data_IF_074351030847
#
_entry.id   IF_074351030847
#
_cell.length_a   1.000
_cell.length_b   1.000
_cell.length_c   1.000
_cell.angle_alpha   90.00
_cell.angle_beta   90.00
_cell.angle_gamma   90.00
#
_symmetry.space_group_name_H-M   'P 1'
#
loop_
_entity.id
_entity.type
_entity.pdbx_description
1 polymer ?
#
# COMPACT_ATOMS: atom_id res chain seq x y z
N UNK A 1 -6.97 -11.53 5.49
CA UNK A 1 -8.31 -10.91 6.20
C UNK A 1 -8.42 -12.45 7.04
N UNK A 2 -8.57 -13.75 6.54
CA UNK A 2 -9.46 -14.90 6.72
C UNK A 2 -8.58 -15.44 8.79
N UNK A 3 -7.90 -14.79 8.68
CA UNK A 3 -6.65 -14.81 10.02
C UNK A 3 -6.55 -13.78 11.29
N UNK A 4 -7.13 -12.31 10.72
CA UNK A 4 -6.77 -11.44 11.70
C UNK A 4 -7.39 -11.55 13.19
N UNK A 5 -8.42 -12.25 12.76
CA UNK A 5 -9.20 -12.78 14.35
C UNK A 5 -8.48 -13.57 15.18
N UNK A 6 -7.31 -13.79 15.07
CA UNK A 6 -6.50 -14.83 15.17
C UNK A 6 -5.71 -13.87 16.74
N UNK A 7 -4.99 -12.69 16.17
CA UNK A 7 -4.63 -11.19 16.74
C UNK A 7 -5.09 -10.99 17.95
N UNK A 8 -6.41 -10.98 18.07
CA UNK A 8 -7.31 -10.12 19.09
C UNK A 8 -7.57 -9.08 18.54
N UNK A 9 -7.20 -7.64 19.74
CA UNK A 9 -7.78 -6.72 19.07
C UNK A 9 -6.73 -5.87 18.10
N UNK A 10 -6.70 -4.96 17.18
CA UNK A 10 -5.19 -4.73 16.51
C UNK A 10 -5.28 -3.48 17.20
N UNK A 11 -4.13 -3.26 17.35
CA UNK A 11 -3.36 -2.03 18.09
C UNK A 11 -2.40 -1.40 17.29
N UNK A 12 -1.55 -2.41 15.75
CA UNK A 12 -0.85 -1.31 15.07
C UNK A 12 -0.38 -2.35 14.08
N UNK A 13 -0.77 -1.46 12.65
CA UNK A 13 -0.06 -1.42 11.59
C UNK A 13 1.23 -1.03 10.97
N UNK A 14 2.02 -1.76 10.58
CA UNK A 14 2.95 -1.23 9.39
C UNK A 14 3.04 -2.07 8.23
N UNK A 15 2.90 -1.23 7.48
CA UNK A 15 2.96 -1.61 6.06
C UNK A 15 4.41 -0.99 5.15
N UNK A 16 4.90 -1.84 4.28
CA UNK A 16 6.08 -1.19 3.75
C UNK A 16 6.21 -2.01 2.25
N UNK A 17 6.61 -0.61 1.51
CA UNK A 17 7.28 -0.83 -0.11
C UNK A 17 8.21 -0.13 -0.40
N UNK A 18 9.76 -0.24 0.10
CA UNK A 18 10.65 0.40 -0.56
C UNK A 18 11.31 -0.22 -1.03
N UNK A 19 11.16 -0.10 -3.05
CA UNK A 19 11.75 -0.58 -3.64
C UNK A 19 12.78 0.58 -4.70
N UNK A 20 13.95 0.38 -4.60
CA UNK A 20 14.99 1.19 -5.59
C UNK A 20 14.18 1.04 -7.01
N UNK A 21 14.45 2.35 -7.37
CA UNK A 21 13.89 2.24 -8.91
C UNK A 21 15.24 2.84 -10.18
N UNK A 22 15.23 1.51 -10.43
CA UNK A 22 16.23 1.67 -11.76
C UNK A 22 16.38 2.57 -12.30
N UNK A 23 15.12 3.75 -12.69
CA UNK A 23 14.74 5.30 -13.20
C UNK A 23 15.55 6.49 -12.39
N UNK A 24 15.65 5.94 -11.07
CA UNK A 24 16.57 6.67 -10.45
C UNK A 24 17.86 7.07 -10.58
N UNK A 25 18.75 6.26 -11.07
CA UNK A 25 19.85 6.08 -11.53
C UNK A 25 19.92 7.56 -12.88
N UNK A 26 19.16 7.01 -13.77
CA UNK A 26 18.81 8.18 -14.44
C UNK A 26 18.19 9.66 -14.28
N UNK A 27 17.65 10.11 -13.33
CA UNK A 27 17.02 10.82 -12.69
C UNK A 27 18.05 11.82 -12.00
N UNK A 28 19.55 10.62 -11.00
CA UNK A 28 20.34 11.64 -10.71
C UNK A 28 21.49 11.82 -11.55
N UNK A 29 21.45 11.59 -13.34
CA UNK A 29 22.15 11.90 -14.18
C UNK A 29 21.47 13.17 -15.09
N UNK A 30 20.41 13.62 -14.26
CA UNK A 30 19.47 14.77 -15.07
C UNK A 30 18.41 14.28 -16.24
N UNK A 31 18.36 12.91 -16.37
CA UNK A 31 17.19 12.12 -17.36
C UNK A 31 15.92 11.65 -16.63
N UNK A 32 15.10 12.65 -16.88
CA UNK A 32 13.73 12.29 -16.12
C UNK A 32 12.84 11.58 -16.94
N UNK A 33 12.63 10.28 -16.42
CA UNK A 33 11.79 9.59 -16.91
C UNK A 33 10.59 9.24 -16.50
N UNK A 34 9.16 9.27 -16.99
CA UNK A 34 7.82 8.94 -16.82
C UNK A 34 7.76 9.11 -15.09
N UNK A 35 8.05 7.65 -14.98
CA UNK A 35 7.96 7.77 -13.28
C UNK A 35 8.45 8.77 -12.48
N UNK A 36 9.44 9.69 -12.77
CA UNK A 36 10.05 11.27 -12.13
C UNK A 36 9.07 12.42 -12.58
N UNK A 37 8.10 12.45 -13.52
CA UNK A 37 7.43 13.47 -13.84
C UNK A 37 6.33 13.90 -13.10
N UNK A 38 6.60 15.44 -12.42
CA UNK A 38 5.40 15.57 -11.60
C UNK A 38 4.07 15.72 -12.96
N UNK A 39 4.58 16.30 -13.92
CA UNK A 39 3.34 16.47 -15.18
C UNK A 39 2.30 15.17 -15.29
N UNK A 40 3.21 14.01 -15.10
CA UNK A 40 1.93 13.18 -15.10
C UNK A 40 1.48 12.46 -13.88
N UNK A 41 1.94 12.98 -12.89
CA UNK A 41 1.47 12.79 -11.51
C UNK A 41 1.63 11.82 -11.33
N UNK A 42 2.49 11.79 -11.32
CA UNK A 42 3.52 10.25 -10.97
C UNK A 42 4.61 10.49 -9.66
N UNK A 43 4.67 9.95 -8.93
CA UNK A 43 5.72 10.35 -7.99
C UNK A 43 6.03 8.68 -6.92
N UNK A 44 6.38 8.29 -5.59
CA UNK A 44 6.16 7.34 -5.05
C UNK A 44 5.45 7.31 -4.09
N UNK A 45 3.99 8.09 -3.86
CA UNK A 45 3.19 7.66 -2.82
C UNK A 45 2.24 7.26 -4.22
N UNK A 46 1.97 7.74 -5.07
CA UNK A 46 1.14 7.40 -6.88
C UNK A 46 1.39 6.01 -6.93
N UNK A 47 2.59 5.90 -7.00
CA UNK A 47 2.98 4.62 -7.98
C UNK A 47 3.36 3.59 -7.36
N UNK A 48 3.90 3.55 -5.87
CA UNK A 48 4.49 2.10 -5.08
C UNK A 48 3.62 2.62 -3.66
N UNK A 49 3.41 3.77 -3.26
CA UNK A 49 3.12 4.02 -1.62
C UNK A 49 0.99 2.94 -1.84
N UNK A 50 0.58 3.27 -3.01
CA UNK A 50 -0.14 2.65 -3.25
C UNK A 50 -0.76 1.38 -2.56
N UNK A 51 0.92 0.15 -2.77
CA UNK A 51 0.39 -1.02 -2.46
C UNK A 51 0.56 -1.42 -0.90
N UNK A 52 0.74 -0.51 -0.44
CA UNK A 52 0.60 0.15 1.58
C UNK A 52 -0.89 0.59 1.64
N UNK A 53 -1.30 1.79 0.68
CA UNK A 53 -3.20 2.04 1.29
C UNK A 53 -3.83 1.27 1.03
N UNK A 54 -3.65 0.18 -0.18
CA UNK A 54 -4.48 -0.80 -0.61
C UNK A 54 -4.88 -1.51 0.15
N UNK A 55 -4.04 -2.23 0.56
CA UNK A 55 -4.60 -3.18 1.43
C UNK A 55 -4.87 -2.71 3.32
N UNK A 56 -4.09 -1.55 3.49
CA UNK A 56 -5.08 -0.93 4.32
C UNK A 56 -6.66 -0.70 4.81
N UNK A 57 -7.09 0.24 3.61
CA UNK A 57 -8.45 0.67 3.44
C UNK A 57 -9.24 -0.59 2.79
N UNK A 58 -8.63 -1.29 2.37
CA UNK A 58 -9.51 -2.96 2.39
C UNK A 58 -9.33 -3.63 3.56
N UNK A 59 -8.65 -3.98 4.41
CA UNK A 59 -9.05 -4.87 5.52
C UNK A 59 -9.59 -3.91 6.68
N UNK A 60 -9.07 -2.60 6.88
CA UNK A 60 -9.76 -1.83 7.97
C UNK A 60 -10.90 -0.45 7.81
N UNK A 61 -10.90 -0.45 6.16
CA UNK A 61 -11.47 1.22 6.20
C UNK A 61 -10.88 1.95 6.69
N UNK A 62 -11.44 3.65 6.24
CA UNK A 62 -10.63 4.61 6.22
C UNK A 62 -10.44 4.98 7.64
N UNK A 63 -9.16 5.49 7.74
CA UNK A 63 -9.19 6.37 9.13
C UNK A 63 -9.58 7.34 9.53
N UNK A 64 -9.75 7.70 10.89
CA UNK A 64 -10.05 9.23 11.45
C UNK A 64 -8.96 10.18 11.26
N UNK A 65 -8.07 9.69 11.18
CA UNK A 65 -6.76 11.23 10.60
C UNK A 65 -5.42 10.24 9.61
N UNK A 66 -5.16 11.51 9.07
CA UNK A 66 -3.94 10.96 8.24
C UNK A 66 -2.77 12.35 8.32
N UNK A 67 -1.39 11.77 9.17
CA UNK A 67 -0.45 12.69 9.11
C UNK A 67 0.70 12.18 8.08
N UNK A 68 1.55 12.77 7.63
CA UNK A 68 2.72 12.09 6.90
C UNK A 68 3.91 13.27 6.55
N UNK A 69 5.12 12.75 6.29
CA UNK A 69 6.09 13.54 5.90
C UNK A 69 6.80 12.73 4.42
N UNK A 70 6.73 13.48 3.59
CA UNK A 70 7.69 13.47 2.10
C UNK A 70 8.89 13.86 2.22
N UNK A 71 10.14 12.96 1.39
CA UNK A 71 11.52 13.74 0.80
C UNK A 71 11.19 13.89 -0.57
N UNK A 72 11.05 15.07 -1.12
CA UNK A 72 10.71 15.39 -2.44
C UNK A 72 12.57 15.62 -2.93
N UNK A 73 12.11 15.57 -4.16
CA UNK A 73 13.00 15.35 -5.12
C UNK A 73 13.42 16.94 -5.76
N UNK A 74 14.27 17.14 -6.09
CA UNK A 74 14.74 18.40 -7.12
C UNK A 74 13.43 18.81 -8.10
N UNK A 75 13.45 18.27 -8.55
CA UNK A 75 11.84 18.53 -9.65
C UNK A 75 10.30 18.39 -9.02
N UNK A 76 10.39 18.46 -7.30
CA UNK A 76 9.19 18.65 -7.14
C UNK A 76 8.65 17.19 -6.68
N UNK A 77 8.73 16.15 -7.29
CA UNK A 77 8.02 14.53 -6.90
C UNK A 77 9.19 14.32 -5.63
N UNK A 78 8.02 13.40 -5.26
CA UNK A 78 8.04 12.71 -4.03
C UNK A 78 9.20 11.78 -4.47
N UNK A 79 10.02 11.29 -3.46
CA UNK A 79 10.72 10.02 -3.88
C UNK A 79 10.56 9.04 -3.07
N UNK A 80 10.53 9.34 -1.62
CA UNK A 80 9.83 8.52 -0.41
C UNK A 80 9.16 9.25 0.76
N UNK A 81 8.18 8.58 1.26
CA UNK A 81 7.10 9.21 2.49
C UNK A 81 7.12 8.18 3.36
N UNK A 82 6.19 8.54 4.36
CA UNK A 82 5.51 7.59 5.34
C UNK A 82 4.27 8.27 6.24
N UNK A 83 3.55 7.75 6.21
CA UNK A 83 2.04 8.17 6.37
C UNK A 83 1.94 7.30 8.17
N UNK A 84 1.12 8.54 8.57
CA UNK A 84 0.76 7.83 10.34
C UNK A 84 -1.34 8.40 9.83
N UNK A 85 -2.13 7.04 10.15
CA UNK A 85 -2.68 6.81 10.09
C UNK A 85 -3.61 6.45 11.54
N UNK A 86 -4.55 7.44 11.77
CA UNK A 86 -5.21 6.75 13.31
C UNK A 86 -6.63 6.61 13.23
N UNK A 87 -6.62 5.79 13.51
CA UNK A 87 -7.79 4.70 13.83
C UNK A 87 -8.88 4.51 15.57
N UNK A 88 -9.63 4.29 15.19
CA UNK A 88 -10.20 4.31 17.25
C UNK A 88 -9.51 3.18 18.00
N UNK A 89 -8.54 3.35 18.75
CA UNK A 89 -7.92 2.81 19.80
C UNK A 89 -6.08 1.79 18.73
N UNK A 90 -6.36 2.48 17.70
CA UNK A 90 -5.24 1.89 17.34
C UNK A 90 -4.41 2.85 16.57
N UNK A 91 -3.45 2.87 15.33
CA UNK A 91 -2.91 3.45 14.15
C UNK A 91 -1.99 2.32 13.67
N UNK A 92 -1.54 3.34 11.92
CA UNK A 92 -1.25 2.41 10.90
C UNK A 92 0.31 3.31 10.21
N UNK A 93 0.98 2.97 10.06
CA UNK A 93 2.39 3.19 9.89
C UNK A 93 2.17 2.88 8.49
N UNK A 94 2.44 3.52 7.38
CA UNK A 94 3.12 3.49 5.92
C UNK A 94 4.29 3.61 5.44
N UNK A 95 5.13 3.02 5.19
CA UNK A 95 6.23 3.63 4.22
C UNK A 95 6.97 3.30 2.98
N UNK A 96 7.01 3.98 2.16
CA UNK A 96 6.96 3.70 0.90
C UNK A 96 8.26 4.42 0.34
N UNK A 97 9.27 4.23 -0.92
CA UNK A 97 9.90 4.90 -1.30
C UNK A 97 10.37 3.76 -2.74
N UNK A 98 10.84 5.39 -3.43
CA UNK A 98 11.17 4.61 -4.80
C UNK A 98 12.54 4.70 -4.98
N UNK A 99 13.48 5.77 -4.32
CA UNK A 99 14.98 5.79 -3.93
C UNK A 99 16.23 5.29 -3.15
N UNK A 100 15.15 4.30 -2.27
CA UNK A 100 16.00 3.33 -0.89
C UNK A 100 15.14 1.89 -1.48
N UNK A 101 15.79 0.80 -0.94
CA UNK A 101 15.75 -0.56 -0.86
C UNK A 101 15.17 -0.69 0.38
N UNK A 102 14.22 -1.46 0.93
CA UNK A 102 13.93 -1.91 1.99
C UNK A 102 13.53 -3.33 2.31
N UNK A 103 13.98 -4.10 3.49
CA UNK A 103 14.11 -5.63 3.71
C UNK A 103 13.18 -6.16 4.80
N UNK A 104 12.72 -4.54 5.44
CA UNK A 104 12.09 -5.25 6.80
C UNK A 104 10.24 -5.83 6.36
N UNK A 105 9.77 -6.70 6.77
CA UNK A 105 8.41 -7.37 6.43
C UNK A 105 7.39 -6.53 6.87
N UNK A 106 6.20 -6.11 6.47
CA UNK A 106 5.23 -5.79 6.44
C UNK A 106 4.41 -6.56 7.68
N UNK A 107 3.75 -5.84 9.02
CA UNK A 107 3.07 -6.25 10.03
C UNK A 107 1.78 -6.27 10.78
N UNK A 108 1.34 -6.92 11.26
CA UNK A 108 -0.19 -6.67 11.71
C UNK A 108 0.36 -7.19 13.26
N UNK A 109 -0.16 -6.29 14.36
CA UNK A 109 -0.11 -6.22 15.62
C UNK A 109 -1.47 -6.33 16.64
N UNK A 110 -1.74 -7.06 16.98
CA UNK A 110 -2.46 -7.21 18.02
C UNK A 110 -2.67 -7.99 19.38
N UNK A 111 -3.33 -8.35 20.18
CA UNK A 111 -3.63 -8.27 21.68
C UNK A 111 -3.09 -10.02 21.84
N UNK A 112 -3.28 -10.58 21.24
CA UNK A 112 -2.95 -11.99 21.17
C UNK A 112 -2.10 -12.50 20.22
N UNK A 113 -1.35 -11.21 19.37
CA UNK A 113 -0.26 -11.90 18.50
C UNK A 113 -0.31 -11.24 17.51
N UNK A 114 0.83 -11.76 16.64
CA UNK A 114 1.20 -10.62 15.31
C UNK A 114 1.31 -11.44 13.86
N UNK A 115 0.83 -10.82 12.79
CA UNK A 115 1.27 -11.27 11.84
C UNK A 115 2.09 -11.04 10.51
N UNK A 116 3.55 -11.49 10.64
CA UNK A 116 4.15 -10.96 9.51
C UNK A 116 3.81 -10.98 7.86
N UNK A 117 4.29 -10.34 7.00
CA UNK A 117 3.68 -10.13 5.70
C UNK A 117 5.18 -10.04 5.18
N UNK A 118 5.34 -10.80 4.41
CA UNK A 118 7.14 -10.79 3.64
C UNK A 118 7.27 -9.78 2.67
N UNK A 119 6.12 -9.51 1.87
CA UNK A 119 6.21 -8.74 0.90
C UNK A 119 4.69 -8.12 0.16
N UNK A 120 4.45 -7.30 0.70
CA UNK A 120 3.20 -5.94 0.91
C UNK A 120 2.43 -5.95 -1.03
N UNK A 121 3.45 -6.16 -1.67
CA UNK A 121 2.88 -6.09 -2.94
C UNK A 121 2.98 -7.24 -3.71
N UNK A 122 3.43 -8.23 -3.07
CA UNK A 122 3.74 -9.77 -3.62
C UNK A 122 3.71 -10.91 -2.77
N UNK A 123 2.67 -10.79 -1.67
CA UNK A 123 2.66 -11.91 -0.69
C UNK A 123 3.37 -13.26 -1.06
N UNK A 124 3.86 -13.88 -0.54
CA UNK A 124 3.99 -15.22 -0.80
C UNK A 124 4.15 -16.12 0.49
N UNK A 125 4.19 -15.22 1.79
CA UNK A 125 4.92 -15.99 3.16
C UNK A 125 3.65 -15.08 3.87
N UNK A 126 3.01 -15.49 5.09
CA UNK A 126 2.56 -15.04 6.06
C UNK A 126 3.15 -15.56 7.40
N UNK A 127 3.59 -14.98 8.10
CA UNK A 127 3.71 -15.77 9.48
C UNK A 127 3.22 -15.28 10.32
N UNK A 128 2.25 -16.37 11.60
CA UNK A 128 1.72 -15.76 12.69
C UNK A 128 2.35 -16.02 13.83
N UNK A 129 2.44 -14.84 14.52
CA UNK A 129 3.30 -15.50 16.01
C UNK A 129 1.83 -15.26 17.17
N UNK A 130 1.40 -16.19 18.11
CA UNK A 130 0.24 -16.29 18.56
C UNK A 130 1.44 -15.94 19.92
N UNK A 131 0.72 -15.09 21.01
CA UNK A 131 1.08 -14.70 22.89
C UNK A 131 1.20 -15.66 23.67
N UNK A 132 0.64 -17.00 22.92
CA UNK A 132 0.33 -18.11 23.70
C UNK A 132 2.12 -19.02 23.04
N UNK A 133 2.97 -18.47 22.40
CA UNK A 133 4.35 -19.26 21.52
C UNK A 133 4.02 -20.26 20.68
N UNK A 134 2.45 -20.35 20.06
CA UNK A 134 2.76 -21.08 18.51
C UNK A 134 2.78 -20.37 17.46
N UNK A 135 3.61 -20.37 16.47
CA UNK A 135 3.88 -20.03 15.16
C UNK A 135 3.09 -20.91 14.03
N UNK A 136 2.82 -20.05 13.31
CA UNK A 136 1.81 -20.46 11.93
C UNK A 136 2.76 -20.16 11.01
N UNK A 137 3.03 -20.93 10.11
CA UNK A 137 3.49 -20.26 8.69
C UNK A 137 2.73 -20.56 7.53
N UNK A 138 1.87 -19.75 6.79
CA UNK A 138 0.74 -19.83 5.51
C UNK A 138 1.71 -19.47 4.23
N UNK A 139 1.94 -20.24 3.18
CA UNK A 139 2.63 -20.72 2.59
C UNK A 139 1.55 -20.23 1.37
N UNK A 140 1.73 -18.84 0.43
CA UNK A 140 0.96 -18.44 -0.54
C UNK A 140 1.48 -18.99 -2.18
N UNK A 141 0.91 -20.30 -2.89
CA UNK A 141 1.48 -20.49 -3.78
C UNK A 141 0.26 -19.51 -4.87
N UNK A 142 1.81 -19.36 -5.91
CA UNK A 142 1.30 -17.90 -7.03
C UNK A 142 2.20 -18.76 -8.51
N UNK A 143 1.56 -18.85 -9.44
CA UNK A 143 1.75 -18.40 -10.70
C UNK A 143 3.02 -17.60 -10.88
N UNK A 144 4.10 -17.82 -11.75
CA UNK A 144 5.26 -16.83 -11.98
C UNK A 144 5.00 -15.82 -12.77
N UNK A 145 4.25 -15.72 -13.30
CA UNK A 145 3.12 -14.25 -14.08
C UNK A 145 2.06 -14.06 -13.03
N UNK A 146 2.03 -12.91 -12.43
CA UNK A 146 0.94 -12.92 -11.31
C UNK A 146 0.04 -11.88 -11.75
N UNK A 147 0.16 -11.30 -12.98
CA UNK A 147 -0.95 -10.68 -13.91
C UNK A 147 -1.95 -11.25 -14.17
N UNK A 148 -1.64 -13.07 -14.70
CA UNK A 148 -2.73 -14.17 -14.37
C UNK A 148 -4.05 -13.68 -13.95
N UNK A 149 -4.07 -13.37 -12.39
CA UNK A 149 -5.20 -13.35 -11.41
C UNK A 149 -5.74 -12.22 -11.89
N UNK A 150 -5.37 -10.86 -12.03
CA UNK A 150 -5.83 -9.83 -12.64
C UNK A 150 -6.88 -9.78 -13.77
N UNK A 151 -6.24 -10.46 -14.78
CA UNK A 151 -6.57 -11.10 -16.06
C UNK A 151 -8.03 -11.89 -15.37
N UNK A 152 -7.58 -12.67 -15.21
CA UNK A 152 -8.66 -13.57 -14.84
C UNK A 152 -9.82 -13.33 -14.00
N UNK A 153 -9.79 -12.62 -12.94
CA UNK A 153 -10.80 -11.35 -12.08
C UNK A 153 -11.77 -10.48 -12.67
N UNK A 154 -10.92 -9.89 -13.74
CA UNK A 154 -11.45 -8.36 -14.45
C UNK A 154 -12.36 -9.44 -15.93
N UNK A 155 -11.79 -10.51 -16.57
CA UNK A 155 -12.61 -11.09 -17.39
C UNK A 155 -14.10 -12.23 -16.75
N UNK A 156 -13.75 -12.27 -15.38
CA UNK A 156 -15.00 -12.86 -14.83
C UNK A 156 -15.95 -11.63 -14.35
N UNK A 157 -15.38 -10.46 -14.33
CA UNK A 157 -16.71 -9.39 -13.72
C UNK A 157 -16.86 -9.18 -15.22
N UNK A 158 -16.38 -9.17 -16.13
CA UNK A 158 -17.11 -8.74 -17.64
C UNK A 158 -18.15 -10.05 -17.86
N UNK A 159 -17.97 -11.27 -18.15
CA UNK A 159 -18.63 -12.25 -17.77
C UNK A 159 -20.36 -12.49 -16.89
N UNK A 160 -19.69 -12.24 -15.85
CA UNK A 160 -21.43 -11.87 -14.52
C UNK A 160 -21.68 -10.27 -14.57
N UNK A 161 -22.50 -9.62 -15.36
CA UNK A 161 -23.15 -9.06 -15.19
C UNK A 161 -22.87 -8.04 -13.96
N UNK A 162 -23.51 -6.48 -14.14
CA UNK A 162 -23.08 -4.99 -13.32
C UNK A 162 -24.01 -5.52 -12.14
N UNK A 163 -24.76 -6.84 -11.37
CA UNK A 163 -25.01 -6.92 -9.91
C UNK A 163 -23.94 -7.70 -8.87
N UNK A 164 -22.86 -7.93 -9.31
CA UNK A 164 -21.75 -8.91 -8.77
C UNK A 164 -21.37 -7.99 -7.49
N UNK A 165 -21.32 -8.88 -6.56
CA UNK A 165 -21.68 -7.90 -5.05
C UNK A 165 -20.03 -7.55 -4.88
N UNK A 166 -18.68 -8.55 -5.75
CA UNK A 166 -16.97 -8.23 -5.82
C UNK A 166 -17.19 -7.03 -6.08
N UNK A 167 -17.88 -6.69 -7.72
CA UNK A 167 -17.78 -5.68 -8.39
C UNK A 167 -17.84 -4.59 -7.26
N UNK A 168 -18.67 -4.28 -6.83
CA UNK A 168 -19.56 -2.97 -5.44
C UNK A 168 -18.23 -2.86 -4.69
N UNK A 169 -18.05 -3.88 -4.03
CA UNK A 169 -16.07 -4.17 -3.17
C UNK A 169 -15.23 -3.50 -3.55
N UNK A 170 -14.65 -3.73 -4.80
CA UNK A 170 -13.46 -3.16 -5.56
C UNK A 170 -13.66 -1.73 -6.13
N UNK A 171 -14.85 -1.39 -6.56
CA UNK A 171 -15.65 0.34 -6.45
C UNK A 171 -15.36 1.13 -5.45
N UNK A 172 -15.98 0.43 -4.48
CA UNK A 172 -15.56 0.95 -2.62
C UNK A 172 -14.25 1.10 -2.23
N UNK A 173 -13.62 -0.25 -2.35
CA UNK A 173 -12.11 -0.29 -2.17
C UNK A 173 -11.09 0.32 -2.83
N UNK A 174 -11.19 0.39 -4.28
CA UNK A 174 -10.75 1.45 -5.02
C UNK A 174 -10.86 3.37 -4.75
N UNK A 175 -12.57 3.59 -4.65
CA UNK A 175 -12.91 4.69 -4.28
C UNK A 175 -12.33 5.41 -2.71
N UNK A 176 -12.39 4.47 -2.08
CA UNK A 176 -11.55 4.54 -0.31
C UNK A 176 -9.86 4.83 -0.50
N UNK A 177 -9.48 4.08 -1.26
CA UNK A 177 -7.36 4.42 -1.68
C UNK A 177 -7.70 4.79 -2.25
N UNK A 178 -8.10 5.89 -3.53
CA UNK A 178 -8.24 7.54 -3.94
C UNK A 178 -8.51 8.62 -3.00
N UNK A 179 -9.42 8.40 -2.10
CA UNK A 179 -9.52 9.04 -1.20
C UNK A 179 -8.57 9.09 0.07
N UNK A 180 -8.02 8.17 0.39
CA UNK A 180 -6.92 8.08 1.53
C UNK A 180 -6.00 9.06 0.82
N UNK A 181 -5.46 8.38 -0.73
CA UNK A 181 -4.15 9.19 -1.54
C UNK A 181 -4.31 11.14 -1.42
N UNK A 182 -5.12 11.16 -1.92
CA UNK A 182 -6.11 12.50 -2.13
C UNK A 182 -5.31 13.42 -0.58
N UNK A 183 -5.84 12.69 0.37
CA UNK A 183 -5.76 13.08 1.45
C UNK A 183 -4.22 13.47 2.20
N UNK A 184 -3.58 11.73 2.05
CA UNK A 184 -2.41 11.81 2.10
C UNK A 184 -1.44 12.91 1.57
N UNK A 185 -1.55 13.34 0.40
CA UNK A 185 -0.80 14.16 -0.42
C UNK A 185 -1.13 15.44 -0.01
N UNK A 186 -2.73 16.37 0.57
CA UNK A 186 -2.75 17.19 0.70
C UNK A 186 -2.12 17.59 2.32
N UNK A 187 -1.72 16.35 3.30
CA UNK A 187 -0.99 16.62 4.36
C UNK A 187 0.28 16.80 3.93
N UNK A 188 0.90 15.91 3.43
CA UNK A 188 2.49 16.03 3.03
C UNK A 188 2.74 16.38 2.19
N UNK A 189 1.69 17.92 1.32
CA UNK A 189 2.26 18.81 0.46
C UNK A 189 2.58 18.15 -0.73
N UNK A 190 2.09 17.01 -1.33
CA UNK A 190 2.23 16.55 -3.01
C UNK A 190 1.70 17.18 -3.65
N UNK A 191 1.69 18.01 -4.59
CA UNK A 191 1.31 18.83 -5.44
C UNK A 191 1.25 18.63 -7.07
N UNK A 192 0.31 18.24 -7.49
CA UNK A 192 0.80 18.04 -9.12
C UNK A 192 -0.09 19.05 -9.97
N UNK A 193 0.64 19.27 -11.08
CA UNK A 193 -0.03 20.63 -11.99
C UNK A 193 -1.65 20.55 -12.24
N UNK A 194 -2.12 18.89 -12.29
CA UNK A 194 -3.58 18.94 -12.58
C UNK A 194 -4.46 19.37 -11.89
N UNK A 195 -3.81 19.29 -10.11
CA UNK A 195 -4.80 19.87 -8.95
C UNK A 195 -4.94 21.14 -8.88
N UNK A 196 -4.54 22.10 -10.17
CA UNK A 196 -4.68 23.50 -10.25
C UNK A 196 -5.57 23.86 -11.53
N UNK A 197 -5.70 22.81 -12.29
CA UNK A 197 -6.79 23.30 -13.81
C UNK A 197 -8.46 23.39 -13.67
#
# INVERSE_FOLDING_TARGET
EANLYRLGKIRSVSFRFCQYSSRYDNFCKGIIENAFRPELSNGALMDIGVYCVHPLVRLFGMPEKIEGASVFLENGVDGMGTILAQYPGWQAVLQYSKITSGYTESEVQGENGSMQIDRIADTRKITIHERTGRRDVILIPKEENNMVYEIREWLRLIENSQEDEKSKIYEEASGNEMQFLDLAREKMGIRFPADVS
#
